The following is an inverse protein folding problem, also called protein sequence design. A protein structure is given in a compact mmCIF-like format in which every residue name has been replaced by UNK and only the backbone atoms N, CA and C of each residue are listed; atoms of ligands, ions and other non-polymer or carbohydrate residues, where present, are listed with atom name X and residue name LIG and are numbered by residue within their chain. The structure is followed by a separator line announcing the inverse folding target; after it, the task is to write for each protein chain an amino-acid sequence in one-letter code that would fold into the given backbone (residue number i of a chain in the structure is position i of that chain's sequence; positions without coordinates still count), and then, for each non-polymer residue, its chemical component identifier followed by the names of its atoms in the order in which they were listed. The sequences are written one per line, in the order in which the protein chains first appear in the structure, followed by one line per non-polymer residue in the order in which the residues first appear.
data_IF_722325706932
#
_entry.id   IF_722325706932
#
_cell.length_a   1.000
_cell.length_b   1.000
_cell.length_c   1.000
_cell.angle_alpha   90.00
_cell.angle_beta   90.00
_cell.angle_gamma   90.00
#
_symmetry.space_group_name_H-M   'P 1'
#
loop_
_entity.id
_entity.type
_entity.pdbx_description
1 polymer ?
#
# COMPACT_ATOMS: atom_id res chain seq x y z
N UNK A 1 1.02 6.69 2.22
CA UNK A 1 1.26 5.60 2.92
C UNK A 1 -0.28 4.98 3.47
N UNK A 2 -1.08 4.18 3.25
CA UNK A 2 -2.64 3.66 3.11
C UNK A 2 -2.41 3.69 4.89
N UNK A 3 -2.70 4.31 5.63
CA UNK A 3 -2.61 4.09 7.08
C UNK A 3 -1.88 3.02 7.90
N UNK A 4 -0.48 3.05 6.82
CA UNK A 4 1.02 2.29 7.45
C UNK A 4 1.39 2.79 8.95
N UNK A 5 2.11 1.68 9.40
CA UNK A 5 2.60 1.80 10.55
C UNK A 5 4.09 1.91 10.35
N UNK A 6 4.83 1.32 12.04
CA UNK A 6 5.96 1.18 12.07
C UNK A 6 6.38 -0.84 12.25
N UNK A 7 5.12 -1.40 12.38
CA UNK A 7 5.48 -2.73 13.43
C UNK A 7 5.67 -3.61 12.71
N UNK A 8 6.29 -3.29 11.34
CA UNK A 8 6.54 -4.02 10.14
C UNK A 8 6.03 -4.18 8.66
N UNK A 9 5.65 -2.42 8.61
CA UNK A 9 4.99 -2.44 6.98
C UNK A 9 6.51 -2.14 6.31
N UNK A 10 6.47 -2.44 4.85
CA UNK A 10 7.69 -2.15 3.58
C UNK A 10 7.27 -0.81 2.70
N UNK A 11 8.09 0.04 2.56
CA UNK A 11 8.37 1.04 2.17
C UNK A 11 9.10 1.10 0.82
N UNK A 12 7.83 1.62 -0.44
CA UNK A 12 8.55 1.64 -1.48
C UNK A 12 8.99 3.20 -1.79
N UNK A 13 10.89 3.26 -1.85
CA UNK A 13 11.28 4.41 -1.50
C UNK A 13 11.64 4.40 -2.98
N UNK A 14 12.02 5.89 -3.93
CA UNK A 14 12.22 5.57 -4.78
C UNK A 14 13.91 7.67 -5.03
N UNK A 15 14.72 6.97 -5.54
CA UNK A 15 15.26 8.31 -6.04
C UNK A 15 15.56 8.99 -7.58
N UNK A 16 14.70 7.66 -7.97
CA UNK A 16 14.65 8.12 -9.55
C UNK A 16 13.17 9.73 -9.61
N UNK A 17 14.18 10.51 -10.20
CA UNK A 17 13.52 12.14 -10.28
C UNK A 17 12.52 11.93 -11.27
N UNK A 18 12.51 10.66 -12.10
CA UNK A 18 11.59 10.97 -13.22
C UNK A 18 10.16 9.95 -12.78
N UNK A 19 9.93 9.49 -12.00
CA UNK A 19 9.36 9.09 -11.05
C UNK A 19 8.58 9.77 -10.04
N UNK A 20 8.99 10.78 -9.78
CA UNK A 20 8.42 12.01 -8.58
C UNK A 20 7.32 12.53 -9.41
N UNK A 21 6.07 12.15 -8.37
CA UNK A 21 5.06 13.11 -8.39
C UNK A 21 5.43 14.83 -8.26
N UNK A 22 4.67 15.06 -9.74
CA UNK A 22 4.50 16.80 -10.17
C UNK A 22 3.62 17.51 -8.66
N UNK A 23 3.31 16.85 -8.19
CA UNK A 23 2.19 17.33 -7.00
C UNK A 23 1.86 16.49 -5.87
N UNK A 24 2.31 16.75 -4.95
CA UNK A 24 1.45 16.12 -4.10
C UNK A 24 0.43 16.41 -3.36
N UNK A 25 -0.61 15.88 -3.38
CA UNK A 25 -2.04 15.72 -2.55
C UNK A 25 -2.13 15.79 -1.01
N UNK A 26 -3.41 16.09 -0.22
CA UNK A 26 -3.17 16.26 0.93
C UNK A 26 -3.68 14.74 1.17
N UNK A 27 -3.27 14.13 2.22
CA UNK A 27 -3.98 12.62 2.77
C UNK A 27 -4.94 12.99 3.08
N UNK A 28 -5.94 11.82 2.27
CA UNK A 28 -7.13 11.34 2.56
C UNK A 28 -7.42 11.06 4.05
N UNK A 29 -8.44 11.68 4.82
CA UNK A 29 -9.02 11.29 6.27
C UNK A 29 -9.62 10.07 5.65
N UNK A 30 -9.45 9.08 6.91
CA UNK A 30 -10.23 7.95 7.30
C UNK A 30 -9.88 7.14 8.58
N UNK A 31 -10.28 8.54 9.26
CA UNK A 31 -10.68 8.10 10.59
C UNK A 31 -11.35 7.37 10.91
N UNK A 32 -11.56 6.59 12.05
CA UNK A 32 -12.62 5.24 12.15
C UNK A 32 -13.65 6.16 12.29
N UNK A 33 -14.92 5.41 12.25
CA UNK A 33 -16.19 5.84 12.99
C UNK A 33 -15.81 5.82 14.39
N UNK A 34 -17.04 6.47 15.13
CA UNK A 34 -16.84 6.51 16.49
C UNK A 34 -16.90 4.56 16.89
N UNK A 35 -16.56 3.78 17.43
CA UNK A 35 -16.44 2.78 18.16
C UNK A 35 -17.60 2.64 19.15
N UNK A 36 -19.11 2.59 18.49
CA UNK A 36 -20.19 2.38 19.68
C UNK A 36 -19.59 1.20 20.63
N UNK A 37 -20.36 1.66 22.02
CA UNK A 37 -19.06 0.44 22.46
C UNK A 37 -20.00 -0.82 22.75
N UNK A 38 -19.29 -1.75 21.67
CA UNK A 38 -20.34 -2.96 22.10
C UNK A 38 -19.01 -3.51 23.19
N UNK A 39 -19.86 -3.94 23.95
CA UNK A 39 -19.94 -4.63 24.66
C UNK A 39 -18.74 -6.09 24.30
N UNK A 40 -17.18 -6.27 24.74
CA UNK A 40 -16.72 -7.40 24.01
C UNK A 40 -17.70 -8.78 24.70
N UNK A 41 -18.01 -9.38 23.07
CA UNK A 41 -18.22 -11.08 23.83
C UNK A 41 -17.59 -11.53 24.55
N UNK A 42 -18.41 -12.49 25.09
CA UNK A 42 -17.72 -13.99 26.04
C UNK A 42 -17.04 -14.27 24.81
N UNK A 43 -15.64 -14.61 25.46
CA UNK A 43 -14.88 -15.77 24.82
C UNK A 43 -14.63 -17.10 24.87
N UNK A 44 -16.07 -17.51 23.86
CA UNK A 44 -16.20 -19.01 24.05
C UNK A 44 -16.13 -19.76 22.41
N UNK A 45 -16.71 -20.98 22.23
CA UNK A 45 -17.03 -21.25 21.10
C UNK A 45 -17.89 -20.98 19.84
N UNK A 46 -18.67 -20.31 20.68
CA UNK A 46 -19.87 -19.49 19.73
C UNK A 46 -19.24 -18.06 19.16
N UNK A 47 -18.96 -17.35 20.12
CA UNK A 47 -18.07 -16.38 19.65
C UNK A 47 -17.29 -16.61 18.72
N UNK A 48 -16.29 -17.38 18.99
CA UNK A 48 -15.18 -17.91 18.17
C UNK A 48 -16.02 -18.06 16.58
N UNK A 49 -17.05 -19.07 16.28
CA UNK A 49 -17.59 -19.44 15.37
C UNK A 49 -18.15 -18.21 14.28
N UNK A 50 -18.72 -17.41 15.24
CA UNK A 50 -19.38 -16.09 14.70
C UNK A 50 -18.50 -15.37 14.43
N UNK A 51 -17.30 -15.25 15.07
CA UNK A 51 -16.22 -14.54 14.19
C UNK A 51 -15.65 -14.45 13.11
N UNK A 52 -15.33 -15.88 12.57
CA UNK A 52 -14.70 -16.73 11.47
C UNK A 52 -16.08 -16.42 10.23
N UNK A 53 -17.62 -16.83 10.80
CA UNK A 53 -18.44 -16.72 9.85
C UNK A 53 -18.67 -15.14 9.63
N UNK A 54 -18.18 -14.50 10.38
CA UNK A 54 -18.67 -13.28 10.16
C UNK A 54 -17.51 -12.74 9.36
N UNK A 55 -16.13 -13.42 9.68
CA UNK A 55 -15.02 -12.54 8.43
C UNK A 55 -15.07 -12.90 7.19
N UNK A 56 -16.02 -14.77 6.92
CA UNK A 56 -15.64 -15.32 5.91
C UNK A 56 -16.80 -14.67 5.06
N UNK A 57 -17.98 -13.89 5.26
CA UNK A 57 -19.08 -13.13 4.36
C UNK A 57 -18.76 -11.74 4.43
N UNK A 58 -17.69 -11.10 5.32
CA UNK A 58 -17.12 -9.47 5.57
C UNK A 58 -16.19 -9.54 4.64
N UNK A 59 -15.44 -10.39 4.13
CA UNK A 59 -13.81 -10.59 3.60
C UNK A 59 -14.76 -9.85 1.68
N UNK A 60 -14.65 -8.63 1.90
CA UNK A 60 -14.87 -8.05 0.24
C UNK A 60 -13.13 -6.95 -0.21
N UNK A 61 -12.24 -6.74 0.66
CA UNK A 61 -11.58 -5.96 0.03
C UNK A 61 -11.08 -6.64 -0.82
N UNK A 62 -10.75 -7.65 -1.99
CA UNK A 62 -10.70 -7.98 -3.53
C UNK A 62 -11.78 -7.41 -4.18
N UNK A 63 -12.86 -7.15 -3.66
CA UNK A 63 -13.77 -6.80 -4.65
C UNK A 63 -13.89 -5.25 -4.50
N UNK A 64 -13.96 -4.59 -3.53
CA UNK A 64 -13.33 -3.36 -3.65
C UNK A 64 -12.31 -2.61 -4.55
N UNK A 65 -11.26 -3.05 -4.23
CA UNK A 65 -9.72 -2.83 -5.24
C UNK A 65 -10.26 -3.04 -6.42
N UNK A 66 -11.10 -4.12 -6.69
CA UNK A 66 -11.20 -4.42 -8.08
C UNK A 66 -12.21 -3.29 -8.62
N UNK A 67 -13.19 -2.93 -8.26
CA UNK A 67 -14.26 -2.06 -8.52
C UNK A 67 -13.85 -0.30 -8.77
N UNK A 68 -12.57 -0.28 -7.79
CA UNK A 68 -11.93 0.78 -7.61
C UNK A 68 -10.76 1.27 -9.21
N UNK A 69 -10.55 -0.37 -9.51
CA UNK A 69 -9.32 -0.02 -10.77
C UNK A 69 -10.69 0.07 -12.07
N UNK A 70 -11.98 -0.08 -11.83
CA UNK A 70 -12.78 0.20 -12.53
C UNK A 70 -13.23 1.23 -13.03
N UNK A 71 -13.76 2.19 -11.74
CA UNK A 71 -14.02 3.46 -11.79
C UNK A 71 -13.15 4.25 -12.34
N UNK A 72 -11.52 4.10 -11.71
CA UNK A 72 -10.26 5.22 -11.88
C UNK A 72 -10.17 4.92 -13.63
N UNK A 73 -10.70 3.91 -14.28
CA UNK A 73 -10.36 3.97 -15.93
C UNK A 73 -11.37 4.34 -16.90
N UNK A 74 -12.69 4.48 -16.31
CA UNK A 74 -14.08 4.70 -17.05
C UNK A 74 -14.38 5.91 -16.69
N UNK A 75 -14.50 6.91 -15.13
CA UNK A 75 -14.97 7.86 -14.93
C UNK A 75 -13.87 9.27 -15.65
N UNK A 76 -12.88 9.39 -16.33
CA UNK A 76 -12.02 9.74 -16.65
C UNK A 76 -11.31 10.95 -15.82
N UNK A 77 -11.67 10.92 -14.51
CA UNK A 77 -10.98 11.92 -13.65
C UNK A 77 -9.59 10.70 -12.27
N UNK A 78 -9.47 9.49 -13.62
CA UNK A 78 -8.99 8.28 -12.51
C UNK A 78 -8.84 7.98 -11.63
N UNK A 79 -7.41 7.82 -10.75
CA UNK A 79 -7.83 7.58 -9.08
C UNK A 79 -8.39 8.59 -8.30
N UNK A 80 -8.64 9.61 -8.93
CA UNK A 80 -8.91 10.98 -8.09
C UNK A 80 -10.48 11.10 -7.87
N UNK A 81 -11.30 9.95 -8.91
CA UNK A 81 -12.53 10.37 -9.14
C UNK A 81 -13.54 10.21 -7.86
N UNK A 82 -14.69 10.79 -7.90
CA UNK A 82 -15.60 10.70 -6.25
C UNK A 82 -15.67 9.49 -6.20
N UNK A 83 -16.42 8.11 -7.13
CA UNK A 83 -16.40 7.02 -6.56
C UNK A 83 -15.01 6.20 -5.92
N UNK A 84 -13.93 6.94 -6.47
CA UNK A 84 -12.53 5.78 -6.52
C UNK A 84 -12.24 6.60 -4.85
N UNK A 85 -12.16 8.20 -4.58
CA UNK A 85 -11.86 8.14 -2.88
C UNK A 85 -13.43 7.65 -2.19
N UNK A 86 -14.24 7.19 -2.21
CA UNK A 86 -15.19 6.38 -1.80
C UNK A 86 -15.10 4.71 -1.27
N UNK A 87 -14.66 4.49 -2.74
CA UNK A 87 -13.65 3.19 -2.56
C UNK A 87 -12.54 3.20 -2.05
N UNK A 88 -11.78 3.71 -1.73
CA UNK A 88 -10.60 4.05 -1.06
C UNK A 88 -11.07 3.81 0.52
N UNK A 89 -11.95 4.88 0.60
CA UNK A 89 -12.42 4.82 2.27
C UNK A 89 -12.70 3.28 2.80
N UNK A 90 -14.12 3.12 1.98
CA UNK A 90 -14.05 1.61 2.19
C UNK A 90 -12.99 0.12 2.46
N UNK A 91 -11.86 0.56 1.59
CA UNK A 91 -10.67 -0.32 1.41
C UNK A 91 -10.42 -0.04 2.86
N UNK A 92 -10.22 1.13 3.38
CA UNK A 92 -9.46 1.21 4.50
C UNK A 92 -10.27 0.67 5.86
N UNK A 93 -11.51 0.48 6.16
CA UNK A 93 -12.45 0.33 6.58
C UNK A 93 -12.33 -1.75 6.38
N UNK A 94 -12.32 -1.74 5.32
CA UNK A 94 -12.31 -3.23 4.93
C UNK A 94 -10.82 -4.03 5.59
N UNK A 95 -9.51 -3.69 5.75
CA UNK A 95 -8.27 -3.44 5.98
C UNK A 95 -8.67 -3.99 7.64
N UNK A 96 -9.14 -3.34 7.90
CA UNK A 96 -9.01 -2.65 9.76
C UNK A 96 -10.35 -4.01 10.05
N UNK A 97 -11.00 -4.77 9.22
CA UNK A 97 -12.15 -5.12 9.72
C UNK A 97 -12.11 -6.35 10.53
N UNK A 98 -10.59 -6.80 10.78
CA UNK A 98 -10.57 -8.00 11.31
C UNK A 98 -10.13 -7.51 13.03
N UNK A 99 -9.77 -6.34 12.85
CA UNK A 99 -9.43 -5.47 14.53
C UNK A 99 -10.38 -5.01 14.98
N UNK A 100 -11.20 -4.01 14.47
CA UNK A 100 -12.52 -3.63 14.69
C UNK A 100 -13.88 -3.76 14.75
N UNK A 101 -14.11 -5.00 13.90
CA UNK A 101 -15.34 -5.83 13.52
C UNK A 101 -16.43 -5.26 12.56
N UNK A 102 -16.38 -4.23 12.19
CA UNK A 102 -16.96 -2.55 11.27
C UNK A 102 -16.78 -3.60 10.15
N UNK A 103 -17.90 -4.33 9.09
CA UNK A 103 -17.66 -5.10 7.94
C UNK A 103 -17.43 -3.38 6.86
N UNK A 104 -17.14 -3.29 5.92
CA UNK A 104 -17.15 -2.63 5.13
C UNK A 104 -18.38 -2.48 4.00
N UNK A 105 -19.46 -1.69 4.38
CA UNK A 105 -20.75 -2.36 3.33
C UNK A 105 -20.49 -1.25 2.04
N UNK A 106 -20.44 -2.29 0.87
CA UNK A 106 -20.18 -1.74 -0.68
C UNK A 106 -22.00 -1.00 -0.68
N UNK A 107 -21.89 0.34 -0.94
CA UNK A 107 -23.01 1.13 -1.57
C UNK A 107 -23.51 0.77 -3.25
N UNK A 108 -24.77 0.76 -3.45
CA UNK A 108 -25.49 -0.15 -4.78
C UNK A 108 -25.01 0.50 -5.71
N UNK A 109 -24.59 2.27 -5.61
CA UNK A 109 -24.23 2.93 -6.76
C UNK A 109 -23.06 3.07 -7.12
N UNK A 110 -22.05 2.25 -6.39
CA UNK A 110 -20.98 1.72 -6.61
C UNK A 110 -20.39 0.72 -7.68
N UNK A 111 -21.64 -0.41 -7.35
CA UNK A 111 -21.45 -1.51 -7.45
C UNK A 111 -21.36 -1.36 -9.43
N UNK A 112 -20.90 -2.16 -9.99
CA UNK A 112 -20.89 -2.22 -11.57
C UNK A 112 -21.25 -3.59 -11.92
N UNK A 113 -22.74 -3.32 -12.76
CA UNK A 113 -23.07 -4.56 -13.29
C UNK A 113 -22.29 -5.27 -13.99
N UNK A 114 -22.39 -7.20 -14.53
CA UNK A 114 -21.43 -7.49 -14.76
C UNK A 114 -22.02 -7.94 -16.79
N UNK A 115 -23.12 -6.74 -16.87
CA UNK A 115 -22.91 -6.72 -18.17
C UNK A 115 -22.45 -5.40 -18.76
N UNK A 116 -21.76 -4.90 -17.58
CA UNK A 116 -20.41 -3.46 -18.39
C UNK A 116 -19.69 -4.32 -18.70
N UNK A 117 -19.15 -3.98 -19.79
CA UNK A 117 -17.59 -4.49 -20.09
C UNK A 117 -16.42 -3.80 -19.19
N UNK A 118 -15.63 -4.55 -18.70
CA UNK A 118 -14.17 -4.27 -18.82
C UNK A 118 -13.49 -3.97 -19.31
N UNK A 119 -12.03 -3.10 -18.82
CA UNK A 119 -10.89 -3.12 -19.50
C UNK A 119 -10.55 -4.66 -19.34
N UNK A 120 -9.22 -4.22 -21.05
CA UNK A 120 -9.08 -5.76 -21.53
C UNK A 120 -8.30 -6.78 -20.29
N UNK A 121 -6.92 -5.64 -20.00
CA UNK A 121 -6.35 -5.88 -18.89
C UNK A 121 -7.14 -7.05 -18.01
N UNK A 122 -8.31 -6.81 -17.84
CA UNK A 122 -9.08 -7.53 -16.34
C UNK A 122 -9.41 -9.08 -16.39
N UNK A 123 -8.86 -9.57 -17.79
CA UNK A 123 -8.60 -10.71 -18.57
C UNK A 123 -10.11 -11.68 -17.78
N UNK A 124 -10.79 -11.27 -17.75
CA UNK A 124 -12.66 -11.72 -17.38
C UNK A 124 -12.82 -12.82 -18.95
N UNK A 125 -12.54 -14.27 -18.23
CA UNK A 125 -13.04 -15.71 -19.07
C UNK A 125 -14.40 -15.19 -19.73
N UNK A 126 -14.77 -14.85 -20.90
CA UNK A 126 -15.62 -15.45 -21.59
C UNK A 126 -16.39 -13.74 -21.40
N UNK A 127 -16.13 -12.79 -21.17
CA UNK A 127 -16.84 -11.57 -20.74
C UNK A 127 -16.37 -10.33 -21.93
N UNK A 128 -16.93 -9.47 -22.32
CA UNK A 128 -17.10 -8.77 -23.40
C UNK A 128 -16.22 -7.48 -22.79
N UNK A 129 -14.57 -6.89 -23.25
CA UNK A 129 -14.28 -5.99 -22.75
C UNK A 129 -14.01 -5.33 -23.62
N UNK A 130 -13.75 -3.85 -23.30
CA UNK A 130 -13.14 -2.48 -23.86
C UNK A 130 -11.58 -2.61 -23.94
N UNK A 131 -11.08 -1.99 -25.38
CA UNK A 131 -10.06 -1.33 -25.07
C UNK A 131 -9.30 -0.34 -24.10
N UNK A 132 -8.72 -0.38 -23.06
CA UNK A 132 -8.67 0.73 -22.28
C UNK A 132 -6.85 1.52 -22.39
N UNK A 133 -7.43 2.98 -22.73
CA UNK A 133 -6.17 3.32 -23.58
C UNK A 133 -5.35 4.43 -22.22
N UNK A 134 -5.66 4.04 -20.78
CA UNK A 134 -4.89 4.58 -19.69
C UNK A 134 -3.39 3.75 -19.67
N UNK A 135 -3.26 4.24 -18.35
CA UNK A 135 -1.90 4.07 -18.63
C UNK A 135 -1.42 2.66 -18.24
N UNK A 136 -2.15 1.57 -17.52
CA UNK A 136 -2.37 0.41 -17.05
C UNK A 136 -2.05 -0.35 -18.73
N UNK A 137 -3.26 -0.14 -19.30
CA UNK A 137 -3.99 -0.65 -20.29
C UNK A 137 -2.96 -0.64 -21.31
N UNK A 138 -2.32 0.22 -21.22
CA UNK A 138 -0.92 0.67 -22.58
C UNK A 138 0.14 -0.24 -22.03
N UNK A 139 0.43 0.12 -20.43
CA UNK A 139 1.36 -0.88 -20.34
C UNK A 139 1.15 -2.49 -19.95
N UNK A 140 0.34 -2.97 -20.07
CA UNK A 140 -0.23 -4.40 -20.23
C UNK A 140 -0.31 -4.43 -21.62
N UNK A 141 -0.63 -4.01 -22.58
CA UNK A 141 -0.13 -4.17 -23.97
C UNK A 141 1.32 -4.58 -24.80
N UNK A 142 2.27 -3.79 -23.94
CA UNK A 142 3.52 -3.77 -24.25
C UNK A 142 4.22 -4.90 -23.62
N UNK A 143 3.43 -5.41 -22.51
CA UNK A 143 3.90 -6.36 -21.22
C UNK A 143 3.40 -7.46 -22.77
N UNK A 144 2.38 -8.30 -22.85
CA UNK A 144 1.79 -9.05 -23.57
C UNK A 144 2.21 -9.17 -25.02
N UNK A 145 2.81 -7.90 -25.82
CA UNK A 145 2.94 -8.20 -27.07
C UNK A 145 4.58 -8.18 -26.81
N UNK A 146 5.48 -8.03 -25.98
CA UNK A 146 6.94 -8.80 -25.31
C UNK A 146 6.85 -9.67 -25.41
N UNK A 147 5.77 -10.73 -24.56
CA UNK A 147 5.91 -11.98 -24.08
C UNK A 147 5.26 -13.02 -25.34
N UNK A 148 4.93 -12.28 -26.41
CA UNK A 148 4.23 -12.89 -27.75
C UNK A 148 5.12 -12.94 -29.12
N UNK A 149 6.23 -11.81 -28.74
CA UNK A 149 7.22 -11.63 -29.57
C UNK A 149 8.60 -11.84 -29.50
N UNK A 150 8.39 -13.09 -27.99
CA UNK A 150 9.45 -13.56 -27.77
C UNK A 150 11.09 -12.90 -27.36
N UNK A 151 10.59 -11.25 -27.51
CA UNK A 151 11.11 -10.47 -26.82
C UNK A 151 11.52 -9.65 -25.90
N UNK A 152 12.50 -10.80 -25.39
CA UNK A 152 12.64 -10.13 -23.68
C UNK A 152 12.92 -8.70 -23.80
N UNK A 153 12.79 -7.61 -23.14
CA UNK A 153 12.68 -6.46 -22.77
C UNK A 153 14.53 -6.65 -23.08
N UNK A 154 14.65 -5.70 -23.36
CA UNK A 154 16.00 -5.24 -23.65
C UNK A 154 16.07 -4.13 -22.23
N UNK A 155 15.40 -3.44 -21.88
CA UNK A 155 14.98 -2.74 -20.73
C UNK A 155 15.43 -3.38 -19.46
N UNK A 156 16.90 -3.03 -19.30
CA UNK A 156 17.00 -3.01 -18.33
C UNK A 156 17.03 -2.76 -16.96
N UNK A 157 15.69 -3.90 -16.00
CA UNK A 157 15.17 -3.55 -14.96
C UNK A 157 16.50 -3.69 -14.03
N UNK A 158 16.60 -2.05 -13.76
CA UNK A 158 17.01 -1.51 -13.23
C UNK A 158 17.08 -1.77 -11.64
N UNK A 159 15.79 -2.00 -11.18
CA UNK A 159 15.05 -2.53 -10.24
C UNK A 159 15.27 -3.86 -10.15
N UNK A 160 15.74 -4.54 -9.34
CA UNK A 160 15.18 -6.18 -8.76
C UNK A 160 16.02 -7.72 -9.29
N UNK A 161 17.56 -6.83 -9.55
CA UNK A 161 18.86 -7.85 -9.54
C UNK A 161 19.40 -8.35 -8.66
N UNK A 162 19.36 -7.32 -7.37
CA UNK A 162 20.03 -8.17 -6.05
C UNK A 162 18.79 -8.21 -5.22
N UNK A 163 18.64 -9.68 -4.58
CA UNK A 163 17.57 -9.61 -3.61
C UNK A 163 18.78 -10.14 -2.58
N UNK A 164 18.23 -9.88 -1.50
CA UNK A 164 19.45 -10.69 -0.36
C UNK A 164 18.46 -11.85 0.12
N UNK A 165 19.43 -12.94 0.80
CA UNK A 165 18.68 -14.05 1.41
C UNK A 165 16.77 -13.40 1.86
N UNK A 166 16.65 -12.60 2.03
CA UNK A 166 14.96 -11.64 2.64
C UNK A 166 14.16 -11.37 1.37
N UNK A 167 14.64 -11.90 0.39
CA UNK A 167 14.13 -11.07 -0.63
C UNK A 167 13.67 -10.22 -1.01
N UNK A 168 14.35 -9.29 -0.52
CA UNK A 168 14.43 -7.70 -0.60
C UNK A 168 14.75 -7.48 -2.48
N UNK A 169 14.30 -6.52 -2.77
CA UNK A 169 15.04 -5.93 -4.51
C UNK A 169 15.94 -4.37 -3.53
N UNK A 170 16.95 -5.06 -3.66
CA UNK A 170 18.18 -3.74 -3.53
C UNK A 170 18.54 -2.90 -5.03
N UNK A 171 18.14 -1.74 -4.98
CA UNK A 171 18.61 -1.18 -6.43
C UNK A 171 20.03 -0.32 -5.82
N UNK A 172 21.42 -1.11 -6.26
CA UNK A 172 22.81 -0.34 -5.59
C UNK A 172 22.46 1.01 -6.48
N UNK A 173 21.92 1.77 -5.88
CA UNK A 173 22.09 2.92 -6.32
C UNK A 173 24.18 3.26 -6.33
N UNK A 174 24.45 4.52 -6.75
CA UNK A 174 25.71 4.41 -6.50
C UNK A 174 26.35 4.83 -5.40
N UNK A 175 27.03 4.03 -4.74
CA UNK A 175 27.69 3.64 -3.11
C UNK A 175 27.71 5.46 -2.55
N UNK A 176 27.70 6.18 -3.13
CA UNK A 176 27.83 7.61 -2.60
C UNK A 176 26.63 7.82 -2.20
N UNK A 177 25.75 7.82 -3.38
CA UNK A 177 23.99 8.31 -3.35
C UNK A 177 23.31 7.60 -2.25
N UNK A 178 23.32 6.20 -2.03
CA UNK A 178 23.25 5.22 -0.99
C UNK A 178 23.69 6.09 0.20
N UNK A 179 24.99 6.12 0.52
CA UNK A 179 25.87 6.63 1.78
C UNK A 179 25.00 7.96 1.92
N UNK A 180 24.71 9.10 1.05
CA UNK A 180 23.60 10.56 1.19
C UNK A 180 22.72 10.37 1.67
N UNK A 181 21.92 9.18 1.28
CA UNK A 181 20.20 9.18 1.39
C UNK A 181 20.71 8.73 2.66
N UNK A 182 21.64 7.48 3.55
CA UNK A 182 21.39 7.38 4.32
C UNK A 182 21.87 7.65 5.80
N UNK A 183 22.71 8.90 5.26
CA UNK A 183 23.19 9.79 6.30
C UNK A 183 21.81 10.89 6.24
N UNK A 184 21.41 10.74 5.24
CA UNK A 184 20.49 12.28 5.07
C UNK A 184 18.98 11.89 6.24
N UNK A 185 18.69 10.11 5.87
CA UNK A 185 17.46 9.36 6.83
C UNK A 185 18.08 9.31 8.06
N UNK A 186 19.23 9.15 8.63
CA UNK A 186 19.82 8.72 9.97
C UNK A 186 20.54 9.75 10.32
N UNK A 187 21.59 10.37 9.53
CA UNK A 187 22.40 11.36 10.56
C UNK A 187 22.17 12.75 10.39
N UNK A 188 21.76 13.07 9.45
CA UNK A 188 20.90 14.40 9.11
C UNK A 188 19.67 14.95 9.42
N UNK A 189 19.08 13.83 10.06
CA UNK A 189 17.48 15.12 10.00
C UNK A 189 16.80 14.59 11.36
N UNK A 190 17.72 15.67 12.26
CA UNK A 190 17.31 15.70 13.41
C UNK A 190 15.80 16.15 14.01
N UNK A 191 15.43 16.56 12.66
CA UNK A 191 13.21 16.54 12.73
C UNK A 191 13.17 15.23 12.60
N UNK A 192 13.51 13.81 12.33
CA UNK A 192 12.84 12.79 12.46
C UNK A 192 12.49 12.23 13.61
N UNK A 193 12.86 12.45 14.52
CA UNK A 193 12.45 12.63 16.22
C UNK A 193 11.18 13.50 16.03
N UNK A 194 11.25 14.46 16.27
CA UNK A 194 10.50 15.75 16.19
C UNK A 194 8.85 15.70 15.02
N UNK A 195 8.96 14.69 13.75
CA UNK A 195 8.20 14.14 12.99
C UNK A 195 7.61 13.42 13.52
N UNK A 196 7.80 12.23 14.14
CA UNK A 196 7.36 11.21 14.74
C UNK A 196 7.12 11.35 16.41
N UNK A 197 6.98 12.95 16.55
CA UNK A 197 6.28 13.25 17.99
C UNK A 197 7.29 13.08 19.14
N UNK A 198 8.41 12.70 18.84
CA UNK A 198 9.63 12.14 19.89
C UNK A 198 10.33 13.42 20.26
N UNK A 199 9.74 14.29 21.42
CA UNK A 199 9.79 15.37 21.79
C UNK A 199 11.42 14.97 22.80
N UNK A 200 12.49 15.31 22.82
CA UNK A 200 13.67 14.96 23.61
C UNK A 200 13.02 16.07 24.90
N UNK A 201 12.78 15.38 25.98
CA UNK A 201 13.00 16.10 27.71
C UNK A 201 13.79 15.57 28.41
N UNK A 202 14.11 16.06 30.01
CA UNK A 202 14.48 15.49 30.63
C UNK A 202 13.83 14.17 31.33
N UNK A 203 12.79 13.84 31.37
CA UNK A 203 12.37 12.99 31.67
C UNK A 203 12.15 11.28 30.60
N UNK A 204 12.77 11.75 29.52
CA UNK A 204 12.47 10.64 28.21
C UNK A 204 14.33 10.54 27.47
N UNK A 205 15.27 11.40 28.36
CA UNK A 205 16.76 11.04 27.67
C UNK A 205 17.30 9.88 27.58
N UNK A 206 17.25 8.61 28.95
CA UNK A 206 18.03 7.58 28.77
C UNK A 206 17.26 6.74 27.83
N UNK A 207 15.44 6.61 27.57
CA UNK A 207 14.74 6.05 26.54
C UNK A 207 15.36 6.78 25.44
N UNK A 208 15.26 7.70 24.66
CA UNK A 208 15.86 8.03 23.44
C UNK A 208 17.68 7.72 23.21
N UNK A 209 18.25 7.58 24.34
CA UNK A 209 19.51 7.47 23.86
C UNK A 209 19.54 5.97 23.43
N UNK A 210 18.69 4.86 24.21
CA UNK A 210 18.65 3.52 24.12
C UNK A 210 18.21 3.21 22.83
N UNK A 211 17.05 4.25 22.05
CA UNK A 211 16.18 3.78 21.10
C UNK A 211 17.48 4.33 20.12
N UNK A 212 18.50 5.36 20.32
CA UNK A 212 19.46 5.52 19.38
C UNK A 212 20.45 4.39 19.23
N UNK A 213 20.77 3.90 20.64
CA UNK A 213 22.36 2.64 20.49
C UNK A 213 21.07 1.53 19.89
N UNK A 214 19.85 0.98 20.25
CA UNK A 214 19.38 -0.18 19.13
C UNK A 214 19.11 -0.06 17.71
N UNK A 215 19.03 1.56 17.41
CA UNK A 215 19.16 1.59 16.01
C UNK A 215 20.15 1.23 15.12
N UNK A 216 21.35 2.07 15.98
CA UNK A 216 22.63 2.11 15.59
C UNK A 216 23.32 0.39 16.07
N UNK A 217 22.90 -0.51 16.93
CA UNK A 217 23.07 -1.69 16.97
C UNK A 217 22.77 -2.56 15.85
N UNK A 218 21.13 -2.44 15.44
CA UNK A 218 20.86 -3.12 14.24
C UNK A 218 21.16 -2.42 13.15
N UNK A 219 21.60 -1.15 12.93
CA UNK A 219 22.48 -0.88 12.02
C UNK A 219 23.84 -1.74 11.51
N UNK A 220 24.59 -2.09 12.55
CA UNK A 220 25.85 -2.76 12.33
C UNK A 220 25.79 -4.22 12.71
N UNK A 221 24.96 -4.81 12.85
CA UNK A 221 24.20 -5.94 12.54
C UNK A 221 24.03 -6.29 11.24
N UNK A 222 23.45 -5.07 10.63
CA UNK A 222 23.12 -5.25 9.16
C UNK A 222 23.97 -5.06 7.90
N UNK A 223 25.35 -4.10 8.93
CA UNK A 223 26.16 -3.66 8.08
C UNK A 223 26.86 -4.94 8.12
N UNK A 224 26.88 -5.59 9.52
CA UNK A 224 28.34 -7.00 9.05
C UNK A 224 27.91 -8.19 8.32
N UNK A 225 26.66 -7.97 7.77
CA UNK A 225 26.22 -9.34 7.12
C UNK A 225 26.71 -9.21 5.48
#
# INVERSE_FOLDING_TARGET
MSGSDLDGDLFAVTWDERLFLRQSLDPMDYSPPPTLGQETPPINDASLLAHFVGHAKNDNLGRISMLWLDHAVTKGGGAGCHECVRLAKLASIAVDFPKSGIPATLPDDLKIKSTVPRAHWRELKNNTSFHCNSILGRLYDMVVSAMKDGTTFDCVALAGRKRNDKGLILRTGKPRDLHTAKETVYECNPKLPFHLGWKRNEDNQEMYDFMLEFALAQRSAYEEQ
#
